data_IF_498431597582
#
_entry.id   IF_498431597582
#
_cell.length_a   1.000
_cell.length_b   1.000
_cell.length_c   1.000
_cell.angle_alpha   90.00
_cell.angle_beta   90.00
_cell.angle_gamma   90.00
#
_symmetry.space_group_name_H-M   'P 1'
#
loop_
_entity.id
_entity.type
_entity.pdbx_description
1 polymer ?
#
# COMPACT_ATOMS: atom_id res chain seq x y z
N UNK A 1 -13.05 -56.67 -17.68
CA UNK A 1 -13.08 -55.99 -16.29
C UNK A 1 -12.21 -54.74 -17.00
N UNK A 2 -13.56 -54.00 -16.62
CA UNK A 2 -12.81 -52.14 -17.10
C UNK A 2 -12.24 -51.10 -16.04
N UNK A 3 -10.90 -50.84 -16.80
CA UNK A 3 -9.75 -50.32 -15.39
C UNK A 3 -10.25 -48.66 -15.74
N UNK A 4 -11.22 -48.05 -15.13
CA UNK A 4 -11.59 -46.74 -15.34
C UNK A 4 -10.27 -45.70 -15.33
N UNK A 5 -9.73 -44.92 -16.19
CA UNK A 5 -8.91 -43.49 -16.04
C UNK A 5 -9.72 -42.26 -15.66
N UNK A 6 -9.16 -42.36 -14.26
CA UNK A 6 -9.45 -41.44 -13.63
C UNK A 6 -8.82 -39.95 -14.10
N UNK A 7 -9.40 -39.33 -14.62
CA UNK A 7 -9.15 -37.76 -15.05
C UNK A 7 -8.86 -36.80 -14.18
N UNK A 8 -8.21 -36.84 -13.17
CA UNK A 8 -7.74 -35.99 -11.91
C UNK A 8 -8.34 -34.87 -12.82
N UNK A 9 -8.81 -34.01 -11.97
CA UNK A 9 -8.85 -32.25 -12.63
C UNK A 9 -8.12 -31.82 -11.63
N UNK A 10 -6.55 -31.97 -12.07
CA UNK A 10 -5.86 -30.90 -11.33
C UNK A 10 -6.78 -29.19 -11.18
N UNK A 11 -7.41 -28.84 -10.39
CA UNK A 11 -7.84 -27.24 -10.20
C UNK A 11 -6.19 -26.77 -9.91
N UNK A 12 -5.63 -26.28 -11.36
CA UNK A 12 -5.22 -25.03 -11.08
C UNK A 12 -5.62 -23.74 -9.87
N UNK A 13 -5.34 -23.57 -8.48
CA UNK A 13 -5.80 -22.87 -8.16
C UNK A 13 -4.60 -21.71 -8.94
N UNK A 14 -4.84 -20.91 -9.23
CA UNK A 14 -4.51 -19.42 -9.61
C UNK A 14 -4.29 -18.76 -8.19
N UNK A 15 -2.84 -19.35 -7.35
CA UNK A 15 -3.08 -18.31 -6.21
C UNK A 15 -2.92 -17.07 -6.62
N UNK A 16 -3.37 -16.42 -6.75
CA UNK A 16 -3.79 -14.93 -7.37
C UNK A 16 -3.52 -14.26 -6.13
N UNK A 17 -2.30 -13.32 -5.77
CA UNK A 17 -1.73 -12.38 -4.40
C UNK A 17 -2.87 -11.66 -4.91
N UNK A 18 -4.42 -11.77 -4.63
CA UNK A 18 -4.82 -10.94 -4.83
C UNK A 18 -5.01 -9.19 -3.85
N UNK A 19 -4.80 -8.18 -4.92
CA UNK A 19 -4.91 -7.16 -4.55
C UNK A 19 -5.37 -6.58 -3.36
N UNK A 20 -5.33 -6.04 -2.19
CA UNK A 20 -6.16 -5.75 -1.53
C UNK A 20 -7.45 -4.77 -2.66
N UNK A 21 -8.38 -4.83 -1.78
CA UNK A 21 -9.68 -3.70 -2.35
C UNK A 21 -10.53 -2.91 -1.24
N UNK A 22 -9.63 -3.05 -0.10
CA UNK A 22 -9.85 -2.52 1.04
C UNK A 22 -8.56 -2.29 1.71
N UNK A 23 -7.94 -1.21 2.10
CA UNK A 23 -7.10 -0.89 3.50
C UNK A 23 -7.49 0.20 3.36
N UNK A 24 -6.78 0.35 4.58
CA UNK A 24 -6.81 2.07 5.82
C UNK A 24 -5.85 1.97 6.75
N UNK A 25 -4.48 2.39 6.49
CA UNK A 25 -3.37 2.85 7.16
C UNK A 25 -2.46 4.12 7.04
N UNK A 26 -1.64 4.02 8.32
CA UNK A 26 -0.35 4.76 8.50
C UNK A 26 1.14 4.38 7.95
N UNK A 27 1.33 4.60 6.82
CA UNK A 27 2.71 4.19 6.77
C UNK A 27 4.28 5.33 7.10
N UNK A 28 5.21 4.87 7.38
CA UNK A 28 6.57 5.01 7.18
C UNK A 28 7.05 5.75 6.00
N UNK A 29 7.03 6.43 5.59
CA UNK A 29 7.82 7.42 3.91
C UNK A 29 9.05 7.48 4.53
N UNK A 30 9.95 6.38 4.21
CA UNK A 30 11.36 6.04 4.32
C UNK A 30 12.25 6.67 3.53
N UNK A 31 11.79 7.63 2.79
CA UNK A 31 12.89 9.00 2.29
C UNK A 31 12.79 10.23 2.69
N UNK A 32 11.45 10.47 2.75
CA UNK A 32 11.43 12.04 3.67
C UNK A 32 11.03 12.15 5.44
N UNK A 33 10.96 10.62 6.07
CA UNK A 33 10.87 10.27 7.02
C UNK A 33 9.72 11.29 8.26
N UNK A 34 8.32 11.15 7.27
CA UNK A 34 7.33 11.74 7.47
C UNK A 34 6.37 10.35 7.52
N UNK A 35 4.96 10.40 7.77
CA UNK A 35 3.93 10.08 7.85
C UNK A 35 2.99 9.94 6.54
N UNK A 36 2.17 8.90 6.34
CA UNK A 36 1.31 8.71 4.70
C UNK A 36 -0.15 8.08 5.33
N UNK A 37 -1.23 8.70 5.25
CA UNK A 37 -2.05 7.69 5.49
C UNK A 37 -2.81 7.15 4.29
N UNK A 38 -2.75 6.30 3.71
CA UNK A 38 -3.23 5.63 2.88
C UNK A 38 -4.74 4.90 2.86
N UNK A 39 -5.49 5.21 1.69
CA UNK A 39 -6.64 4.47 1.84
C UNK A 39 -7.07 3.81 0.53
N UNK A 40 -7.36 2.44 0.72
CA UNK A 40 -7.99 1.90 -0.55
C UNK A 40 -8.93 1.59 -0.57
N UNK A 41 -10.26 1.83 -1.71
CA UNK A 41 -11.56 1.21 -1.52
C UNK A 41 -11.86 0.65 -3.00
N UNK A 42 -12.12 -0.42 -3.61
CA UNK A 42 -11.84 -1.06 -4.93
C UNK A 42 -10.81 -0.57 -5.50
N UNK A 43 -10.74 0.08 -6.45
CA UNK A 43 -9.91 0.59 -7.65
C UNK A 43 -9.42 2.26 -6.65
N UNK A 44 -10.28 2.68 -6.01
CA UNK A 44 -10.09 3.82 -5.27
C UNK A 44 -8.50 4.01 -4.31
N UNK A 45 -7.65 4.59 -4.56
CA UNK A 45 -6.03 5.05 -3.87
C UNK A 45 -6.51 6.62 -3.63
N UNK A 46 -6.33 6.57 -1.74
CA UNK A 46 -6.45 8.07 -1.46
C UNK A 46 -5.04 7.94 -0.60
N UNK A 47 -4.07 9.03 -1.19
CA UNK A 47 -2.89 9.62 -0.07
C UNK A 47 -3.40 10.30 0.87
N UNK A 48 -2.78 10.56 2.34
CA UNK A 48 -2.56 12.19 2.85
C UNK A 48 -1.65 12.32 3.75
N UNK A 49 -1.09 13.24 4.30
CA UNK A 49 0.05 13.35 5.07
C UNK A 49 -0.61 12.89 6.37
N UNK A 50 0.32 12.49 7.50
CA UNK A 50 -0.71 12.22 8.95
C UNK A 50 0.84 12.51 9.94
N UNK A 51 -0.21 13.07 11.29
CA UNK A 51 0.87 13.43 11.98
C UNK A 51 1.29 14.48 12.13
N UNK A 52 1.07 15.41 11.16
CA UNK A 52 1.80 16.70 10.84
C UNK A 52 0.40 17.51 10.84
N UNK A 53 0.46 18.84 9.89
CA UNK A 53 -0.50 19.67 10.11
C UNK A 53 -0.61 20.33 8.49
N UNK A 54 -0.19 19.35 7.93
CA UNK A 54 -0.28 19.21 6.13
C UNK A 54 -1.28 19.04 5.74
N UNK A 55 -2.48 19.44 4.80
CA UNK A 55 -3.50 18.76 4.48
C UNK A 55 -3.89 18.78 2.58
N UNK A 56 -2.79 18.28 2.07
CA UNK A 56 -2.89 18.05 0.90
C UNK A 56 -3.64 16.37 0.37
N UNK A 57 -4.02 16.51 -0.56
CA UNK A 57 -4.74 14.86 -0.92
C UNK A 57 -4.43 14.43 -2.55
N UNK A 58 -3.92 13.37 -2.38
CA UNK A 58 -3.39 12.80 -3.87
C UNK A 58 -4.45 11.60 -4.25
N UNK A 59 -4.95 11.63 -5.49
CA UNK A 59 -6.08 10.60 -5.52
C UNK A 59 -5.52 9.97 -6.91
N UNK A 60 -5.37 8.18 -6.88
CA UNK A 60 -5.19 7.60 -7.72
C UNK A 60 -6.13 6.45 -8.41
N UNK A 61 -5.87 6.06 -9.16
CA UNK A 61 -6.89 4.61 -9.22
C UNK A 61 -5.38 3.47 -9.40
N UNK A 62 -5.88 2.04 -8.49
CA UNK A 62 -5.43 1.06 -8.11
C UNK A 62 -5.88 0.10 -9.33
N UNK A 63 -4.64 -0.41 -10.08
CA UNK A 63 -4.80 -1.60 -10.64
C UNK A 63 -5.17 -2.49 -9.92
N UNK A 64 -5.78 -3.75 -9.41
CA UNK A 64 -5.93 -4.78 -8.59
C UNK A 64 -5.76 -5.79 -9.37
N UNK A 65 -5.53 -6.09 -10.47
CA UNK A 65 -4.44 -7.17 -11.69
C UNK A 65 -3.21 -6.76 -11.23
N UNK A 66 -2.43 -6.06 -11.03
CA UNK A 66 -1.11 -5.79 -11.22
C UNK A 66 -0.19 -5.06 -9.85
N UNK A 67 -1.56 -4.64 -8.89
CA UNK A 67 -1.05 -4.35 -7.83
C UNK A 67 -0.52 -2.82 -7.66
N UNK A 68 -0.97 -2.65 -9.00
CA UNK A 68 -0.01 -1.27 -9.25
C UNK A 68 -0.69 0.37 -9.23
N UNK A 69 -0.53 1.88 -9.28
CA UNK A 69 -1.19 2.65 -9.65
C UNK A 69 0.02 4.24 -9.77
N UNK A 70 -0.41 4.52 -10.83
CA UNK A 70 0.58 5.57 -11.29
C UNK A 70 0.18 6.58 -10.19
N UNK A 71 1.14 7.30 -9.61
CA UNK A 71 0.56 8.18 -8.34
C UNK A 71 1.53 9.62 -9.14
N UNK A 72 0.37 11.11 -9.40
CA UNK A 72 0.43 11.76 -9.03
C UNK A 72 0.80 12.78 -7.92
N UNK A 73 1.85 13.06 -7.42
CA UNK A 73 2.58 14.31 -6.33
C UNK A 73 2.19 15.45 -6.15
N UNK A 74 2.23 15.93 -7.34
CA UNK A 74 2.09 17.40 -8.02
C UNK A 74 1.24 18.07 -7.73
N UNK A 75 0.47 17.66 -6.55
CA UNK A 75 -1.28 17.96 -6.18
C UNK A 75 -0.96 19.59 -5.31
N UNK A 76 -1.86 20.27 -4.76
CA UNK A 76 -1.96 21.81 -4.50
C UNK A 76 -1.80 21.30 -3.08
N UNK A 77 -0.47 22.30 -2.52
CA UNK A 77 -0.25 22.48 -1.14
C UNK A 77 0.63 21.26 -0.72
N UNK A 78 1.15 20.31 -1.62
CA UNK A 78 2.31 19.97 -1.38
C UNK A 78 3.30 19.84 -1.08
N UNK A 79 4.40 20.25 -0.48
CA UNK A 79 5.72 20.79 -0.67
C UNK A 79 6.75 19.94 -1.16
N UNK A 80 7.50 20.44 -2.14
CA UNK A 80 8.16 19.74 -2.91
C UNK A 80 8.01 18.10 -3.77
N UNK A 81 6.76 18.53 -4.21
CA UNK A 81 6.29 17.35 -5.06
C UNK A 81 7.70 16.46 -5.75
N UNK A 82 7.90 15.37 -6.61
CA UNK A 82 8.50 14.74 -7.22
C UNK A 82 8.26 15.05 -8.78
N UNK A 83 9.04 16.04 -9.65
CA UNK A 83 8.80 16.36 -10.83
C UNK A 83 8.10 15.50 -12.09
N UNK A 84 7.98 14.01 -11.88
CA UNK A 84 7.07 13.21 -12.52
C UNK A 84 6.35 12.31 -11.63
N UNK A 85 5.40 11.36 -12.21
CA UNK A 85 4.79 10.99 -11.80
C UNK A 85 5.05 9.37 -11.16
N UNK A 86 5.18 8.64 -10.26
CA UNK A 86 5.57 7.57 -9.82
C UNK A 86 4.52 6.77 -10.06
N UNK A 87 5.46 5.18 -9.91
CA UNK A 87 4.71 4.26 -10.12
C UNK A 87 4.74 3.28 -9.16
N UNK A 88 3.52 3.48 -8.09
CA UNK A 88 3.30 2.94 -6.81
C UNK A 88 3.29 1.03 -6.65
N UNK A 89 3.71 0.32 -6.46
CA UNK A 89 3.84 -1.42 -6.38
C UNK A 89 3.14 -1.44 -4.51
N UNK A 90 2.31 -2.34 -4.57
CA UNK A 90 1.62 -2.53 -3.43
C UNK A 90 2.47 -4.32 -2.96
N UNK A 91 3.34 -3.66 -2.73
CA UNK A 91 3.76 -5.30 -1.71
C UNK A 91 3.55 -6.19 -0.51
N UNK A 92 3.62 -7.44 -0.41
CA UNK A 92 3.31 -8.02 0.69
C UNK A 92 4.57 -8.78 1.23
N UNK A 93 5.33 -7.82 2.49
CA UNK A 93 6.29 -8.37 3.15
C UNK A 93 6.01 -9.61 4.06
N UNK A 94 6.80 -10.81 4.11
CA UNK A 94 6.43 -12.04 5.02
C UNK A 94 7.61 -12.48 5.41
N UNK A 95 7.78 -12.59 6.11
CA UNK A 95 9.01 -13.46 6.94
C UNK A 95 8.52 -15.20 7.36
N UNK A 96 9.44 -16.27 6.81
CA UNK A 96 9.82 -17.81 7.30
C UNK A 96 10.25 -17.88 8.62
N UNK A 97 9.92 -16.91 9.41
CA UNK A 97 9.93 -17.04 11.10
C UNK A 97 8.39 -17.58 11.38
N UNK A 98 8.32 -18.65 12.32
CA UNK A 98 7.65 -18.81 13.00
C UNK A 98 6.92 -17.90 14.05
N UNK A 99 7.56 -17.37 14.25
CA UNK A 99 7.47 -16.39 15.01
C UNK A 99 7.12 -14.85 14.88
N UNK A 100 7.81 -14.54 13.26
CA UNK A 100 7.16 -13.04 12.57
C UNK A 100 5.47 -13.45 12.78
N UNK A 101 5.19 -12.42 13.21
CA UNK A 101 3.89 -11.86 13.18
C UNK A 101 3.26 -11.61 11.99
N UNK A 102 1.87 -10.97 11.81
CA UNK A 102 1.50 -10.89 10.45
C UNK A 102 1.96 -9.99 9.71
N UNK A 103 2.08 -10.80 8.34
CA UNK A 103 2.87 -10.27 6.37
C UNK A 103 2.13 -8.62 6.92
N UNK A 104 3.45 -7.90 6.59
CA UNK A 104 3.22 -6.26 6.25
C UNK A 104 2.79 -5.94 4.59
N UNK A 105 2.20 -4.85 4.60
CA UNK A 105 1.94 -4.29 3.42
C UNK A 105 3.15 -3.24 3.45
N UNK A 106 3.74 -3.10 2.51
CA UNK A 106 4.44 -1.80 1.93
C UNK A 106 4.44 -1.77 0.42
N UNK A 107 4.73 -0.02 0.04
CA UNK A 107 4.23 0.33 -1.16
C UNK A 107 5.84 0.84 -1.29
N UNK A 108 6.10 0.44 -3.03
CA UNK A 108 7.85 0.35 -3.43
C UNK A 108 7.30 2.08 -4.34
N UNK A 109 8.23 2.95 -4.22
CA UNK A 109 7.59 3.78 -5.76
C UNK A 109 8.89 3.32 -6.57
N UNK A 110 8.72 3.73 -7.66
CA UNK A 110 9.65 3.58 -8.76
C UNK A 110 9.67 4.41 -10.10
N UNK A 111 10.31 5.63 -10.24
CA UNK A 111 10.09 6.37 -11.64
C UNK A 111 10.60 5.42 -12.91
N UNK A 112 8.71 5.52 -13.22
CA UNK A 112 8.75 5.09 -14.60
C UNK A 112 9.65 5.68 -16.32
N UNK A 113 9.61 7.02 -16.19
CA UNK A 113 10.32 7.58 -17.28
C UNK A 113 11.73 7.43 -17.08
N UNK A 114 12.72 7.64 -16.05
CA UNK A 114 14.16 7.22 -16.14
C UNK A 114 14.76 8.55 -15.50
N UNK A 115 13.80 9.64 -15.12
CA UNK A 115 14.32 11.02 -14.66
C UNK A 115 15.25 11.28 -13.46
N UNK A 116 14.38 10.37 -12.44
CA UNK A 116 14.83 10.58 -11.34
C UNK A 116 16.02 9.04 -10.82
N UNK A 117 15.98 8.31 -11.39
CA UNK A 117 16.68 7.34 -11.27
C UNK A 117 15.83 6.30 -12.52
N UNK A 118 17.00 5.09 -12.77
CA UNK A 118 16.56 4.09 -13.03
C UNK A 118 15.28 3.37 -13.24
N UNK A 119 14.46 2.89 -14.56
CA UNK A 119 13.12 2.66 -14.07
C UNK A 119 12.30 1.37 -13.10
N UNK A 120 13.54 0.42 -12.90
CA UNK A 120 13.57 -0.50 -11.82
C UNK A 120 14.36 -0.56 -10.53
N UNK A 121 14.98 0.33 -10.20
CA UNK A 121 15.53 1.12 -9.25
C UNK A 121 14.70 2.03 -8.18
N UNK A 122 14.06 1.82 -7.13
CA UNK A 122 12.95 1.92 -6.36
C UNK A 122 13.58 3.15 -5.20
N UNK A 123 13.17 4.37 -5.32
CA UNK A 123 13.16 5.62 -4.88
C UNK A 123 12.48 5.54 -3.59
N UNK A 124 11.80 5.07 -3.20
CA UNK A 124 11.74 5.25 -1.82
C UNK A 124 10.53 3.90 -1.65
N UNK A 125 10.55 3.30 -0.28
CA UNK A 125 9.62 2.17 -0.08
C UNK A 125 8.63 2.76 1.11
N UNK A 126 7.00 2.53 1.45
CA UNK A 126 6.80 2.80 2.49
C UNK A 126 6.08 1.66 3.13
N UNK A 127 6.48 1.63 4.90
CA UNK A 127 6.44 0.46 5.64
C UNK A 127 4.96 0.70 6.50
N UNK A 128 4.29 -0.08 6.57
CA UNK A 128 2.93 0.03 7.65
C UNK A 128 3.36 -0.01 8.55
N UNK A 129 2.96 0.95 9.59
CA UNK A 129 2.80 1.24 11.25
C UNK A 129 1.80 0.75 11.65
N UNK A 130 0.57 0.58 10.98
CA UNK A 130 -0.28 0.34 11.79
C UNK A 130 -1.57 1.12 11.29
N UNK A 131 -2.97 1.14 11.33
CA UNK A 131 -4.51 1.52 11.46
C UNK A 131 -4.14 2.69 12.02
N UNK A 132 -4.96 3.83 11.26
CA UNK A 132 -5.02 5.18 11.93
C UNK A 132 -5.68 5.27 13.37
N UNK A 133 -4.76 5.62 14.83
CA UNK A 133 -5.90 5.67 15.98
C UNK A 133 -6.53 6.62 15.57
N UNK A 134 -7.98 5.76 15.66
CA UNK A 134 -9.13 6.71 16.10
C UNK A 134 -8.58 7.17 17.67
N UNK A 135 -9.14 8.32 17.56
CA UNK A 135 -8.48 9.37 18.40
C UNK A 135 -9.62 8.55 20.21
N UNK A 136 -8.76 7.93 20.98
CA UNK A 136 -9.64 7.42 22.31
C UNK A 136 -10.26 8.73 22.77
N UNK A 137 -11.58 8.68 22.67
CA UNK A 137 -12.36 9.50 23.51
C UNK A 137 -12.12 9.67 24.41
N UNK A 138 -11.05 10.13 25.81
CA UNK A 138 -10.74 9.99 26.63
C UNK A 138 -12.31 10.26 27.62
N UNK A 139 -12.96 9.99 27.97
CA UNK A 139 -13.76 10.07 28.33
C UNK A 139 -14.27 9.05 29.48
N UNK A 140 -13.69 8.97 30.26
CA UNK A 140 -13.49 8.45 31.61
C UNK A 140 -14.61 9.37 32.58
N UNK A 141 -15.92 8.87 32.66
CA UNK A 141 -16.99 9.34 33.82
C UNK A 141 -16.10 9.13 34.87
N UNK A 142 -16.09 10.30 35.80
CA UNK A 142 -15.63 10.10 36.66
C UNK A 142 -17.11 9.42 37.46
N UNK A 143 -16.82 8.31 38.67
CA UNK A 143 -18.25 8.12 38.83
C UNK A 143 -17.88 7.05 40.13
N UNK A 144 -17.21 7.62 41.34
CA UNK A 144 -18.08 7.14 42.60
C UNK A 144 -17.34 7.74 43.72
#
# INVERSE_FOLDING_TARGET
MQVTMMLGLLAVSVLGRNCPQELHGVFADMHDGDKKQVTIAGTSLTIKPSGNSQSWVVKAELDTESCQATVDFNVPGKPNPPPVNLLMTLWLATSDEASAGQAKTTFEFTDPSGKLASPHMPLNSWLFLGTPQVAAVSGVVDGR
#
